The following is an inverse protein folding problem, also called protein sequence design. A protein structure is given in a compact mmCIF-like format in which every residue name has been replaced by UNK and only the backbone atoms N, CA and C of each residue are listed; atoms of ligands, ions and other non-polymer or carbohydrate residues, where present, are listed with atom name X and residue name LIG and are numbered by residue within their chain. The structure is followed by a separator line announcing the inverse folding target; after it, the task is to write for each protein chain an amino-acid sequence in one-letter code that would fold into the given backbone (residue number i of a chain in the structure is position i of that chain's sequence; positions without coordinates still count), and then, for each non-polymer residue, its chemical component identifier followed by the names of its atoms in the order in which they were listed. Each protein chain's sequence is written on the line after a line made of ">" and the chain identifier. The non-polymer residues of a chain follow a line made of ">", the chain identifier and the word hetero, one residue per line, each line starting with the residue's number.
data_IF_580634064412
#
_entry.id   IF_580634064412
#
_cell.length_a   1.000
_cell.length_b   1.000
_cell.length_c   1.000
_cell.angle_alpha   90.00
_cell.angle_beta   90.00
_cell.angle_gamma   90.00
#
_symmetry.space_group_name_H-M   'P 1'
#
loop_
_entity.id
_entity.type
_entity.pdbx_description
1 polymer ?
#
# COMPACT_ATOMS: atom_id res chain seq x y z
N UNK A 1 15.71 11.13 -19.57
CA UNK A 1 14.25 11.20 -20.33
C UNK A 1 13.17 10.71 -19.04
N UNK A 2 12.40 11.59 -18.87
CA UNK A 2 11.04 11.13 -17.72
C UNK A 2 10.77 10.10 -17.97
N UNK A 3 10.30 9.61 -16.16
CA UNK A 3 9.61 8.49 -16.39
C UNK A 3 8.30 8.03 -17.38
N UNK A 4 7.52 9.41 -17.46
CA UNK A 4 6.37 9.60 -18.62
C UNK A 4 7.07 9.61 -19.78
N UNK A 5 7.99 9.56 -20.61
CA UNK A 5 8.40 9.37 -21.59
C UNK A 5 9.22 7.93 -22.03
N UNK A 6 9.35 7.38 -21.33
CA UNK A 6 9.43 6.21 -21.04
C UNK A 6 8.15 5.15 -21.07
N UNK A 7 7.57 5.17 -20.18
CA UNK A 7 6.22 4.89 -20.38
C UNK A 7 5.11 4.83 -22.31
N UNK A 8 5.26 6.57 -22.21
CA UNK A 8 5.15 6.65 -23.68
C UNK A 8 5.38 6.00 -25.03
N UNK A 9 7.10 5.89 -24.84
CA UNK A 9 8.05 4.91 -25.96
C UNK A 9 7.66 3.68 -25.69
N UNK A 10 7.30 2.92 -24.81
CA UNK A 10 7.00 1.45 -24.17
C UNK A 10 5.50 1.58 -25.02
N UNK A 11 4.47 1.79 -24.15
CA UNK A 11 3.17 1.53 -24.78
C UNK A 11 3.05 1.91 -26.66
N UNK A 12 3.38 2.73 -27.07
CA UNK A 12 3.86 2.99 -28.46
C UNK A 12 4.87 1.64 -29.18
N UNK A 13 5.65 1.23 -28.61
CA UNK A 13 6.43 -0.09 -28.92
C UNK A 13 5.54 -1.37 -29.18
N UNK A 14 5.19 -1.04 -27.87
CA UNK A 14 4.23 -2.77 -27.67
C UNK A 14 2.96 -2.34 -27.91
N UNK A 15 1.97 -1.37 -28.01
CA UNK A 15 1.03 -1.38 -29.18
C UNK A 15 1.24 -1.97 -30.72
N UNK A 16 2.44 -1.50 -31.40
CA UNK A 16 2.73 -2.25 -32.37
C UNK A 16 3.09 -3.37 -32.19
N UNK A 17 3.67 -4.25 -31.57
CA UNK A 17 4.03 -5.37 -31.34
C UNK A 17 2.83 -6.51 -31.59
N UNK A 18 1.26 -5.49 -30.64
CA UNK A 18 0.69 -6.25 -30.15
C UNK A 18 -0.41 -6.44 -31.51
N UNK A 19 -0.23 -4.70 -32.28
CA UNK A 19 -1.17 -4.67 -33.71
C UNK A 19 -0.25 -5.86 -34.83
N UNK A 20 0.69 -5.95 -34.75
CA UNK A 20 1.49 -6.68 -35.82
C UNK A 20 1.38 -8.09 -35.43
N UNK A 21 1.11 -8.34 -34.29
CA UNK A 21 0.68 -10.15 -33.86
C UNK A 21 -0.90 -10.00 -34.29
N UNK A 22 -1.64 -8.93 -34.17
CA UNK A 22 -3.19 -9.20 -34.57
C UNK A 22 -3.62 -9.30 -35.80
N UNK A 23 -2.90 -8.61 -36.55
CA UNK A 23 -2.72 -8.65 -37.80
C UNK A 23 -2.19 -10.00 -38.44
N UNK A 24 -1.04 -10.45 -38.11
CA UNK A 24 -0.39 -12.05 -38.46
C UNK A 24 -1.10 -13.21 -38.37
N UNK A 25 -2.06 -12.95 -36.84
CA UNK A 25 -2.62 -13.80 -36.76
C UNK A 25 -4.40 -13.62 -37.48
N UNK A 26 -4.46 -12.73 -38.00
CA UNK A 26 -5.97 -12.71 -38.72
C UNK A 26 -5.79 -13.08 -39.99
N UNK A 27 -4.21 -12.48 -40.95
CA UNK A 27 -3.78 -12.71 -42.55
C UNK A 27 -3.35 -14.06 -42.53
N UNK A 28 -3.10 -14.80 -41.72
CA UNK A 28 -2.25 -15.77 -41.83
C UNK A 28 -2.81 -17.31 -41.17
N UNK A 29 -4.13 -17.67 -41.68
CA UNK A 29 -5.28 -18.69 -41.06
C UNK A 29 -4.21 -20.22 -41.01
N UNK A 30 -3.59 -20.64 -42.16
CA UNK A 30 -3.08 -21.86 -41.77
C UNK A 30 -1.94 -22.16 -41.05
N UNK A 31 -1.26 -20.90 -40.45
CA UNK A 31 0.18 -21.30 -39.72
C UNK A 31 -0.26 -21.62 -38.18
N UNK A 32 -1.51 -21.99 -37.90
CA UNK A 32 -2.04 -22.15 -36.32
C UNK A 32 -1.68 -20.55 -35.45
N UNK A 33 -2.56 -19.81 -34.73
CA UNK A 33 -2.11 -18.72 -33.67
C UNK A 33 -0.53 -19.34 -32.95
N UNK A 34 -0.85 -20.40 -32.74
CA UNK A 34 0.60 -20.73 -31.67
C UNK A 34 1.82 -19.91 -31.81
N UNK A 35 2.41 -20.38 -33.27
CA UNK A 35 3.82 -19.56 -32.86
C UNK A 35 3.89 -18.18 -33.21
N UNK A 36 2.81 -17.47 -33.75
CA UNK A 36 2.39 -15.82 -33.40
C UNK A 36 2.65 -15.70 -31.88
N UNK A 37 1.31 -16.54 -31.25
CA UNK A 37 1.32 -15.94 -29.91
C UNK A 37 2.81 -16.09 -28.74
N UNK A 38 3.71 -17.30 -29.26
CA UNK A 38 4.98 -17.13 -29.13
C UNK A 38 5.81 -16.07 -29.30
N UNK A 39 5.53 -15.99 -30.54
CA UNK A 39 6.95 -14.47 -30.86
C UNK A 39 6.36 -13.41 -30.21
N UNK A 40 5.29 -13.11 -29.94
CA UNK A 40 4.54 -11.72 -29.97
C UNK A 40 4.74 -11.53 -28.28
N UNK A 41 4.58 -12.52 -27.45
CA UNK A 41 4.70 -12.79 -26.34
C UNK A 41 6.57 -12.84 -25.63
N UNK A 42 7.08 -13.29 -26.42
CA UNK A 42 8.54 -13.23 -26.15
C UNK A 42 9.19 -11.46 -26.65
N UNK A 43 8.32 -11.26 -27.65
CA UNK A 43 8.79 -9.67 -28.15
C UNK A 43 8.55 -9.31 -26.73
N UNK A 44 6.98 -9.24 -26.42
CA UNK A 44 6.29 -8.04 -25.09
C UNK A 44 7.32 -8.26 -23.79
N UNK A 45 8.25 -9.88 -23.31
CA UNK A 45 8.78 -9.98 -22.48
C UNK A 45 10.68 -9.36 -22.71
N UNK A 46 10.89 -9.26 -24.32
CA UNK A 46 11.86 -8.37 -24.26
C UNK A 46 11.69 -7.05 -24.44
N UNK A 47 10.63 -6.35 -24.69
CA UNK A 47 10.56 -4.75 -24.54
C UNK A 47 10.39 -4.58 -23.46
N UNK A 48 9.70 -5.40 -22.23
CA UNK A 48 9.81 -5.61 -20.99
C UNK A 48 11.36 -5.52 -20.16
N UNK A 49 11.98 -6.18 -20.69
CA UNK A 49 13.68 -6.29 -20.15
C UNK A 49 13.92 -5.62 -20.27
N UNK A 50 14.25 -5.35 -21.85
CA UNK A 50 15.12 -4.17 -22.76
C UNK A 50 14.84 -2.62 -21.86
N UNK A 51 13.17 -1.92 -21.87
CA UNK A 51 13.15 -0.81 -21.35
C UNK A 51 13.40 -0.66 -20.07
N UNK A 52 12.93 -1.58 -19.48
CA UNK A 52 12.98 -1.61 -17.52
C UNK A 52 14.63 -0.95 -16.81
N UNK A 53 15.20 -1.10 -17.86
CA UNK A 53 16.66 -0.75 -17.07
C UNK A 53 16.97 1.04 -17.05
N UNK A 54 16.02 1.77 -17.80
CA UNK A 54 15.91 3.11 -18.03
C UNK A 54 14.47 3.78 -16.91
N UNK A 55 14.33 2.79 -15.84
CA UNK A 55 13.66 3.30 -14.93
C UNK A 55 14.87 3.31 -13.90
N UNK A 56 14.38 4.48 -12.75
CA UNK A 56 15.65 4.35 -11.64
C UNK A 56 15.66 3.17 -10.61
N UNK A 57 14.52 2.35 -10.77
CA UNK A 57 14.13 0.94 -10.10
C UNK A 57 14.17 0.32 -11.30
N UNK A 58 14.81 -1.33 -11.42
CA UNK A 58 14.16 -1.73 -12.62
C UNK A 58 13.47 -2.47 -12.57
N UNK A 59 13.12 -3.52 -11.48
CA UNK A 59 12.31 -4.32 -10.99
C UNK A 59 10.65 -3.74 -11.30
N UNK A 60 10.50 -1.97 -10.16
CA UNK A 60 8.98 -1.57 -10.77
C UNK A 60 8.96 -0.90 -11.94
N UNK A 61 9.92 -0.64 -12.80
CA UNK A 61 9.95 -0.25 -14.12
C UNK A 61 9.38 -1.66 -14.74
N UNK A 62 9.87 -3.19 -14.58
CA UNK A 62 8.87 -4.16 -15.32
C UNK A 62 7.80 -4.32 -14.80
N UNK A 63 7.54 -4.09 -13.47
CA UNK A 63 6.14 -4.40 -12.78
C UNK A 63 5.17 -3.73 -13.55
N UNK A 64 5.50 -2.06 -13.94
CA UNK A 64 4.27 -1.21 -14.00
C UNK A 64 4.34 -1.25 -15.49
N UNK A 65 5.27 -1.48 -16.49
CA UNK A 65 5.32 -1.78 -18.04
C UNK A 65 4.70 -3.34 -18.09
N UNK A 66 4.52 -4.26 -17.41
CA UNK A 66 3.77 -5.54 -17.28
C UNK A 66 2.69 -5.74 -16.86
N UNK A 67 1.85 -4.54 -15.85
CA UNK A 67 1.03 -4.29 -15.88
C UNK A 67 -0.08 -3.36 -17.28
N UNK A 68 0.98 -2.61 -18.15
CA UNK A 68 0.37 -2.11 -19.66
C UNK A 68 0.02 -3.68 -20.21
N UNK A 69 0.99 -4.48 -20.52
CA UNK A 69 1.16 -5.45 -21.07
C UNK A 69 -0.10 -6.23 -21.02
N UNK A 70 -0.40 -6.59 -19.96
CA UNK A 70 -1.24 -7.35 -19.14
C UNK A 70 -2.54 -6.72 -19.65
N UNK A 71 -3.22 -5.77 -18.97
CA UNK A 71 -4.62 -4.98 -18.55
C UNK A 71 -4.92 -3.86 -20.16
N UNK A 72 -4.49 -3.13 -20.86
CA UNK A 72 -4.20 -2.66 -21.82
C UNK A 72 -4.31 -3.37 -23.12
N UNK A 73 -3.24 -4.57 -23.19
CA UNK A 73 -3.11 -5.21 -24.24
C UNK A 73 -3.23 -6.85 -24.68
N UNK A 74 -3.52 -7.38 -23.73
CA UNK A 74 -4.33 -8.99 -22.85
C UNK A 74 -5.46 -8.80 -23.65
N UNK A 75 -6.55 -7.87 -23.68
CA UNK A 75 -8.05 -7.69 -23.91
C UNK A 75 -8.26 -8.05 -25.71
N UNK A 76 -6.89 -6.97 -26.17
CA UNK A 76 -7.00 -6.50 -27.66
C UNK A 76 -6.32 -8.32 -28.32
N UNK A 77 -5.75 -9.01 -27.65
CA UNK A 77 -4.90 -10.04 -28.27
C UNK A 77 -6.04 -11.50 -28.08
N UNK A 78 -6.34 -11.76 -26.60
CA UNK A 78 -7.48 -12.36 -26.17
C UNK A 78 -8.76 -12.02 -27.51
N UNK A 79 -9.08 -10.95 -27.99
CA UNK A 79 -10.59 -10.71 -28.95
C UNK A 79 -9.56 -10.93 -29.94
N UNK A 80 -8.51 -10.97 -30.97
CA UNK A 80 -7.84 -10.95 -31.96
C UNK A 80 -8.04 -12.67 -31.91
N UNK A 81 -7.76 -13.56 -31.03
CA UNK A 81 -7.82 -14.85 -30.89
C UNK A 81 -9.22 -15.59 -30.91
N UNK A 82 -10.21 -14.68 -30.51
CA UNK A 82 -11.25 -15.34 -29.88
C UNK A 82 -12.25 -15.32 -31.51
N UNK A 83 -11.76 -13.98 -32.14
CA UNK A 83 -12.14 -14.38 -33.65
C UNK A 83 -11.86 -15.32 -34.76
N UNK A 84 -10.98 -15.91 -34.51
CA UNK A 84 -10.62 -16.92 -34.60
C UNK A 84 -10.60 -18.24 -34.69
N UNK A 85 -11.23 -18.61 -33.32
CA UNK A 85 -11.98 -19.81 -32.85
C UNK A 85 -13.46 -19.71 -32.78
N UNK A 86 -13.89 -21.01 -33.07
CA UNK A 86 -15.42 -21.33 -32.88
C UNK A 86 -15.99 -21.93 -31.92
N UNK A 87 -17.57 -22.06 -31.48
CA UNK A 87 -18.15 -22.33 -30.36
C UNK A 87 -17.38 -22.27 -29.15
N UNK A 88 -17.62 -22.92 -28.11
CA UNK A 88 -16.96 -22.60 -26.81
C UNK A 88 -15.69 -21.49 -26.22
N UNK A 89 -14.91 -21.66 -27.20
CA UNK A 89 -13.76 -21.51 -27.19
C UNK A 89 -13.47 -20.03 -27.45
N UNK A 90 -14.45 -19.63 -28.48
CA UNK A 90 -14.60 -18.53 -28.73
C UNK A 90 -15.22 -17.25 -27.63
N UNK A 91 -16.17 -17.75 -27.31
CA UNK A 91 -16.56 -17.47 -25.92
C UNK A 91 -15.98 -17.16 -24.43
N UNK A 92 -15.35 -18.19 -24.23
CA UNK A 92 -14.11 -18.14 -23.40
C UNK A 92 -13.05 -17.08 -23.62
N UNK A 93 -12.35 -17.05 -24.74
CA UNK A 93 -11.67 -16.17 -24.97
C UNK A 93 -12.42 -14.89 -24.75
N UNK A 94 -13.29 -14.76 -25.66
CA UNK A 94 -14.38 -12.80 -24.92
C UNK A 94 -14.48 -12.91 -23.64
N UNK A 95 -14.92 -13.78 -22.70
CA UNK A 95 -15.13 -13.53 -21.21
C UNK A 95 -13.95 -13.38 -20.54
N UNK A 96 -12.50 -13.96 -21.08
CA UNK A 96 -11.65 -13.90 -20.37
C UNK A 96 -10.54 -12.12 -20.66
N UNK A 97 -11.18 -11.49 -21.50
CA UNK A 97 -11.07 -10.70 -22.19
C UNK A 97 -11.79 -9.54 -21.62
N UNK A 98 -12.83 -9.96 -21.39
CA UNK A 98 -13.63 -9.00 -20.45
C UNK A 98 -13.68 -8.54 -19.09
N UNK A 99 -13.66 -10.24 -18.31
CA UNK A 99 -12.59 -10.14 -16.70
C UNK A 99 -11.66 -9.71 -16.73
N UNK A 100 -10.50 -9.98 -17.62
CA UNK A 100 -9.25 -8.86 -17.95
C UNK A 100 -9.11 -7.18 -17.38
N UNK A 101 -10.42 -6.65 -18.74
CA UNK A 101 -10.71 -5.40 -17.80
C UNK A 101 -11.34 -5.09 -17.24
N UNK A 102 -12.42 -5.78 -16.72
CA UNK A 102 -13.10 -5.67 -15.42
C UNK A 102 -12.11 -5.49 -14.23
N UNK A 103 -11.08 -6.45 -13.87
CA UNK A 103 -10.22 -6.34 -12.97
C UNK A 103 -9.68 -4.94 -13.27
N UNK A 104 -8.77 -4.91 -14.58
CA UNK A 104 -8.00 -3.68 -14.82
C UNK A 104 -8.99 -2.36 -14.00
N UNK A 105 -10.17 -2.28 -14.90
CA UNK A 105 -11.17 -1.16 -13.74
C UNK A 105 -11.20 -1.09 -12.69
N UNK A 106 -11.73 -2.19 -11.90
CA UNK A 106 -11.30 -2.53 -10.35
C UNK A 106 -9.96 -2.20 -9.42
N UNK A 107 -8.79 -3.08 -10.44
CA UNK A 107 -7.84 -2.32 -9.65
C UNK A 107 -7.19 -1.48 -9.70
N UNK A 108 -7.53 -0.46 -10.81
CA UNK A 108 -6.54 0.82 -10.90
C UNK A 108 -7.30 2.29 -10.28
N UNK A 109 -8.86 1.62 -10.11
CA UNK A 109 -9.63 2.90 -10.00
C UNK A 109 -11.04 2.95 -8.82
N UNK A 110 -11.22 1.68 -8.66
CA UNK A 110 -12.12 1.02 -7.56
C UNK A 110 -11.30 0.95 -6.48
N UNK A 111 -10.34 -0.58 -6.49
CA UNK A 111 -10.08 -0.76 -5.25
C UNK A 111 -9.65 0.57 -4.49
N UNK A 112 -8.38 0.70 -5.40
CA UNK A 112 -7.74 1.83 -4.44
C UNK A 112 -8.33 3.02 -3.53
N UNK A 113 -9.50 3.04 -4.11
CA UNK A 113 -10.43 4.37 -3.19
C UNK A 113 -11.18 3.96 -2.34
N UNK A 114 -11.29 2.55 -2.72
CA UNK A 114 -12.25 1.52 -1.80
C UNK A 114 -11.90 1.24 0.00
N UNK A 115 -11.85 2.62 0.54
CA UNK A 115 -11.50 1.97 1.71
C UNK A 115 -12.03 1.22 2.90
N UNK A 116 -11.73 0.45 3.55
CA UNK A 116 -11.98 -0.69 4.41
C UNK A 116 -11.84 -0.26 5.50
N UNK A 117 -12.64 -0.44 6.67
CA UNK A 117 -12.47 0.28 8.61
C UNK A 117 -12.66 -1.31 8.98
N UNK A 118 -11.23 -1.88 9.04
CA UNK A 118 -10.82 -3.01 9.98
C UNK A 118 -11.19 -2.79 11.34
N UNK A 119 -11.79 -3.67 12.18
CA UNK A 119 -12.27 -3.53 13.40
C UNK A 119 -11.60 -4.87 13.97
N UNK A 120 -10.68 -4.44 15.57
CA UNK A 120 -9.54 -5.57 15.80
C UNK A 120 -10.28 -5.12 17.54
N UNK A 121 -10.61 -6.48 18.13
CA UNK A 121 -11.05 -6.34 19.46
C UNK A 121 -9.86 -7.26 19.86
N UNK A 122 -9.20 -6.55 21.23
CA UNK A 122 -8.06 -7.29 21.86
C UNK A 122 -9.08 -6.95 23.32
N UNK A 123 -8.50 -7.83 24.13
CA UNK A 123 -8.82 -7.81 25.83
C UNK A 123 -7.59 -8.06 26.64
N UNK A 124 -7.53 -7.11 27.78
CA UNK A 124 -6.26 -7.15 28.91
C UNK A 124 -6.37 -7.20 30.39
N UNK A 125 -6.13 -7.76 31.11
CA UNK A 125 -6.51 -7.27 32.29
C UNK A 125 -5.29 -6.18 32.92
N UNK A 126 -4.60 -5.64 32.03
CA UNK A 126 -3.40 -4.81 32.19
C UNK A 126 -4.65 -3.00 32.06
N UNK A 127 -5.70 -3.48 31.21
CA UNK A 127 -6.71 -2.55 31.36
C UNK A 127 -7.64 -2.12 32.43
N UNK A 128 -8.12 -1.20 32.83
CA UNK A 128 -9.37 -1.06 33.99
C UNK A 128 -10.64 0.02 32.56
N UNK A 129 -10.40 0.34 31.90
CA UNK A 129 -11.16 0.87 30.79
C UNK A 129 -11.10 0.57 29.21
N UNK A 130 -12.10 0.40 28.95
CA UNK A 130 -11.95 0.51 27.31
C UNK A 130 -11.17 1.27 26.72
N UNK A 131 -10.17 1.64 25.94
CA UNK A 131 -9.80 2.05 24.79
C UNK A 131 -9.75 2.07 23.51
N UNK A 132 -9.89 2.89 22.63
CA UNK A 132 -10.27 2.83 21.09
C UNK A 132 -9.12 3.60 20.77
N UNK A 133 -8.39 2.87 20.04
CA UNK A 133 -6.94 2.83 18.92
C UNK A 133 -7.34 2.94 17.75
N UNK A 134 -7.25 4.14 16.77
CA UNK A 134 -7.12 4.16 15.40
C UNK A 134 -6.24 4.23 14.82
N UNK A 135 -5.90 3.82 13.74
CA UNK A 135 -4.21 3.77 13.17
C UNK A 135 -4.45 4.07 11.57
N UNK A 136 -3.73 5.35 11.29
CA UNK A 136 -3.89 5.77 9.92
C UNK A 136 -2.35 6.29 9.61
N UNK A 137 -2.38 4.73 8.62
CA UNK A 137 -0.72 4.79 7.97
C UNK A 137 -0.91 4.77 6.54
N UNK A 138 0.17 5.42 6.22
CA UNK A 138 1.15 4.83 4.58
C UNK A 138 0.11 5.97 3.80
N UNK A 139 -0.48 6.93 4.16
CA UNK A 139 -1.08 8.22 3.57
C UNK A 139 -0.62 7.91 2.07
N UNK A 140 0.49 8.35 1.55
CA UNK A 140 1.52 8.48 0.28
C UNK A 140 0.63 9.41 -0.16
N UNK A 141 -0.12 10.58 0.24
CA UNK A 141 -0.41 11.38 -0.90
C UNK A 141 0.15 11.81 -1.35
N UNK A 142 -0.20 12.22 -2.94
CA UNK A 142 0.42 13.08 -4.36
C UNK A 142 -0.71 14.19 -4.47
N UNK A 143 -2.13 13.73 -4.57
CA UNK A 143 -3.05 14.78 -4.45
C UNK A 143 -4.07 14.69 -3.39
N UNK A 144 -4.12 15.49 -2.29
CA UNK A 144 -5.34 15.84 -1.62
C UNK A 144 -6.55 16.08 -1.60
N UNK A 145 -7.58 15.20 -2.00
CA UNK A 145 -8.87 15.66 -2.47
C UNK A 145 -9.92 14.92 -1.70
N UNK A 146 -10.92 15.05 -2.26
CA UNK A 146 -12.07 14.00 -1.94
C UNK A 146 -11.84 12.59 -1.09
N UNK A 147 -11.17 11.42 -1.85
CA UNK A 147 -10.55 10.51 -1.07
C UNK A 147 -9.72 10.50 0.10
N UNK A 148 -9.08 11.93 0.89
CA UNK A 148 -8.26 11.94 1.57
C UNK A 148 -9.20 12.20 2.60
N UNK A 149 -10.18 13.36 1.89
CA UNK A 149 -11.38 14.16 3.16
C UNK A 149 -12.04 12.74 3.24
N UNK A 150 -12.65 11.78 2.55
CA UNK A 150 -12.97 10.49 3.21
C UNK A 150 -12.67 9.71 4.29
N UNK A 151 -11.33 9.59 4.24
CA UNK A 151 -10.36 8.67 5.27
C UNK A 151 -10.74 9.86 6.04
N UNK A 152 -10.19 10.74 6.67
CA UNK A 152 -9.85 11.57 7.97
C UNK A 152 -11.36 11.82 8.25
N UNK A 153 -12.82 11.82 7.34
CA UNK A 153 -13.88 11.93 8.10
C UNK A 153 -13.94 11.13 8.62
N UNK A 154 -13.85 9.68 8.22
CA UNK A 154 -13.53 8.16 9.02
C UNK A 154 -13.09 8.35 10.15
N UNK A 155 -11.91 8.64 10.43
CA UNK A 155 -11.16 8.85 10.95
C UNK A 155 -11.83 9.41 12.31
N UNK A 156 -12.61 10.97 11.81
CA UNK A 156 -12.78 11.59 13.01
C UNK A 156 -14.59 10.81 13.55
N UNK A 157 -15.63 10.43 12.86
CA UNK A 157 -16.28 9.20 12.80
C UNK A 157 -15.85 8.49 13.86
N UNK A 158 -14.87 7.45 13.98
CA UNK A 158 -14.65 6.48 14.99
C UNK A 158 -14.33 7.54 16.52
N UNK A 159 -14.34 8.61 16.57
CA UNK A 159 -13.85 9.59 17.50
C UNK A 159 -12.70 8.57 18.63
N UNK A 160 -11.22 8.44 17.94
CA UNK A 160 -10.35 7.72 18.97
C UNK A 160 -10.51 8.10 20.18
N UNK A 161 -10.14 7.66 20.87
CA UNK A 161 -9.29 7.77 22.23
C UNK A 161 -7.28 8.13 21.94
N UNK A 162 -6.91 7.09 20.75
CA UNK A 162 -6.01 7.35 20.44
C UNK A 162 -5.57 7.24 19.18
N UNK A 163 -4.97 8.59 18.51
CA UNK A 163 -4.75 8.00 16.84
C UNK A 163 -2.98 7.99 16.66
N UNK A 164 -2.87 7.05 16.02
CA UNK A 164 -1.38 6.45 15.81
C UNK A 164 -1.25 7.23 14.09
N UNK A 165 -0.04 7.00 14.03
CA UNK A 165 0.11 7.89 12.48
C UNK A 165 1.94 7.41 12.57
N UNK A 166 1.45 5.97 11.95
CA UNK A 166 3.07 5.45 11.50
C UNK A 166 3.89 6.05 10.32
N UNK A 167 4.19 6.69 9.97
CA UNK A 167 4.39 7.27 8.76
C UNK A 167 3.87 7.18 7.97
N UNK A 168 4.94 8.14 6.75
CA UNK A 168 4.20 7.62 4.96
C UNK A 168 3.27 9.11 4.98
N UNK A 169 3.29 10.06 5.01
CA UNK A 169 2.00 11.21 4.82
C UNK A 169 2.01 11.43 3.35
N UNK A 170 3.25 12.32 2.86
CA UNK A 170 2.97 12.75 1.46
C UNK A 170 4.28 11.98 0.65
N UNK A 171 3.84 11.87 -0.80
CA UNK A 171 4.46 11.53 -1.64
C UNK A 171 4.81 12.10 -3.22
N UNK A 172 5.35 12.79 -3.45
CA UNK A 172 5.68 13.70 -4.34
C UNK A 172 7.12 13.25 -4.86
N UNK A 173 6.60 13.64 -6.42
CA UNK A 173 8.19 13.99 -7.30
C UNK A 173 9.16 15.23 -7.01
N UNK A 174 8.77 16.25 -6.56
CA UNK A 174 9.05 17.56 -6.14
C UNK A 174 8.98 17.90 -4.95
N UNK A 175 9.67 18.61 -4.13
CA UNK A 175 9.63 19.92 -2.82
C UNK A 175 8.68 20.46 -3.05
N UNK A 176 8.31 21.56 -4.17
CA UNK A 176 7.58 22.66 -4.19
C UNK A 176 6.25 21.85 -4.50
N UNK A 177 5.46 20.34 -4.67
CA UNK A 177 4.63 19.50 -4.54
C UNK A 177 4.46 19.04 -3.21
N UNK A 178 5.23 18.39 -2.73
CA UNK A 178 5.54 17.65 -1.30
C UNK A 178 5.25 19.22 -0.25
N UNK A 179 5.40 20.13 -0.58
CA UNK A 179 4.99 21.38 0.13
C UNK A 179 3.56 21.88 0.21
N UNK A 180 3.19 21.81 -1.07
CA UNK A 180 1.28 21.90 -2.03
C UNK A 180 0.87 21.22 -0.84
N UNK A 181 1.05 19.72 -0.95
CA UNK A 181 -0.01 18.87 -0.34
C UNK A 181 0.08 18.36 0.76
N UNK A 182 1.19 18.96 1.53
CA UNK A 182 1.26 19.33 2.98
C UNK A 182 0.52 20.62 3.29
N UNK A 183 0.56 21.53 2.79
CA UNK A 183 -0.44 22.56 2.79
C UNK A 183 -2.24 22.30 2.68
N UNK A 184 -2.68 21.44 1.48
CA UNK A 184 -3.48 21.28 1.23
C UNK A 184 -3.87 19.99 2.71
N UNK A 185 -3.13 18.92 3.20
CA UNK A 185 -3.14 18.03 4.31
C UNK A 185 -3.59 18.83 5.38
N UNK A 186 -2.79 19.74 5.54
CA UNK A 186 -2.73 20.52 7.10
C UNK A 186 -4.52 21.18 6.89
N UNK A 187 -4.77 21.56 5.95
CA UNK A 187 -5.98 22.43 5.74
C UNK A 187 -7.00 21.65 5.69
N UNK A 188 -7.50 20.42 5.37
CA UNK A 188 -8.07 19.57 5.56
C UNK A 188 -8.07 18.76 6.84
N UNK A 189 -7.20 18.65 7.37
CA UNK A 189 -7.04 18.04 8.94
C UNK A 189 -7.51 19.01 9.86
N UNK A 190 -7.46 20.47 9.61
CA UNK A 190 -7.84 21.51 10.54
C UNK A 190 -9.38 21.55 10.39
N UNK A 191 -9.69 21.51 8.98
CA UNK A 191 -11.17 21.87 8.55
C UNK A 191 -12.54 20.77 9.18
N UNK A 192 -11.43 19.24 9.21
CA UNK A 192 -12.31 18.33 9.95
C UNK A 192 -12.27 18.29 11.30
N UNK A 193 -11.56 18.63 11.84
CA UNK A 193 -11.10 19.28 13.40
C UNK A 193 -10.17 17.81 13.84
N UNK A 194 -9.98 17.04 13.12
CA UNK A 194 -9.11 15.47 13.09
C UNK A 194 -8.60 15.69 14.33
N UNK A 195 -8.62 14.52 15.55
CA UNK A 195 -8.18 14.68 16.93
C UNK A 195 -8.58 13.41 17.38
N UNK A 196 -8.15 13.33 18.91
CA UNK A 196 -7.91 11.73 19.68
C UNK A 196 -8.03 12.90 21.02
N UNK A 197 -9.17 11.89 21.71
CA UNK A 197 -9.62 12.41 23.59
C UNK A 197 -7.58 12.35 23.84
N UNK A 198 -7.19 11.09 24.24
CA UNK A 198 -6.12 11.42 24.57
C UNK A 198 -4.96 11.77 24.07
N UNK A 199 -4.78 11.96 22.28
CA UNK A 199 -3.43 12.30 21.82
C UNK A 199 -3.46 11.71 20.59
N UNK A 200 -2.65 12.76 19.43
CA UNK A 200 -2.27 12.05 18.52
C UNK A 200 -1.09 11.57 18.31
N UNK A 201 -0.37 10.90 17.29
CA UNK A 201 0.83 10.24 18.09
C UNK A 201 1.52 10.28 16.41
N UNK A 202 2.76 10.58 16.28
CA UNK A 202 3.14 10.13 14.68
C UNK A 202 4.87 10.22 14.71
N UNK A 203 5.46 9.03 13.75
CA UNK A 203 6.51 8.61 13.27
C UNK A 203 6.89 8.92 11.75
N UNK A 204 7.98 8.74 11.89
CA UNK A 204 8.33 9.44 10.13
C UNK A 204 8.90 7.48 9.63
N UNK A 205 7.93 7.62 8.11
CA UNK A 205 8.36 6.63 7.03
C UNK A 205 9.52 6.96 6.20
N UNK A 206 9.60 5.76 5.43
CA UNK A 206 10.19 6.54 4.24
C UNK A 206 10.06 7.85 3.34
N UNK A 207 8.82 8.24 2.92
CA UNK A 207 8.46 9.51 2.07
C UNK A 207 9.15 10.35 2.95
N UNK A 208 9.10 10.82 3.93
CA UNK A 208 10.12 11.95 4.93
C UNK A 208 11.03 11.52 4.96
N UNK A 209 11.95 10.45 4.11
CA UNK A 209 13.50 10.37 4.41
C UNK A 209 13.63 11.30 4.00
N UNK A 210 14.95 11.92 4.22
CA UNK A 210 15.60 13.18 3.44
C UNK A 210 14.91 14.47 3.94
N UNK A 211 13.98 14.38 4.77
CA UNK A 211 13.10 16.52 5.35
C UNK A 211 13.32 15.74 6.38
N UNK A 212 14.50 16.37 7.35
CA UNK A 212 14.76 17.08 8.64
C UNK A 212 13.53 17.18 9.09
N UNK A 213 12.93 18.40 8.25
CA UNK A 213 12.06 19.03 9.38
C UNK A 213 10.15 18.07 8.99
N UNK A 214 10.19 17.12 8.49
CA UNK A 214 9.05 16.33 8.35
C UNK A 214 8.00 16.62 9.83
N UNK A 215 9.16 16.73 11.21
CA UNK A 215 7.88 16.99 11.96
C UNK A 215 7.42 18.32 12.18
N UNK A 216 8.24 19.35 12.18
CA UNK A 216 7.12 20.73 11.86
C UNK A 216 6.23 20.66 11.07
N UNK A 217 5.70 19.70 10.17
CA UNK A 217 4.80 20.08 8.92
C UNK A 217 3.28 19.66 9.89
N UNK A 218 3.42 18.85 10.92
CA UNK A 218 2.32 19.03 12.25
C UNK A 218 2.32 20.04 13.04
N UNK A 219 2.68 21.13 13.08
CA UNK A 219 2.93 22.41 14.36
C UNK A 219 1.48 22.42 13.57
N UNK A 220 0.80 22.69 14.94
CA UNK A 220 -0.71 23.52 15.53
C UNK A 220 -1.81 22.31 14.70
N UNK A 221 -1.37 21.33 14.55
CA UNK A 221 -2.27 20.24 14.63
C UNK A 221 -2.94 19.22 15.70
N UNK A 222 -1.58 19.73 16.91
CA UNK A 222 -2.45 18.90 17.58
C UNK A 222 -1.52 17.41 18.03
N UNK A 223 -0.47 17.25 17.28
CA UNK A 223 0.08 15.70 16.99
C UNK A 223 1.45 15.78 17.44
N UNK A 224 1.51 15.06 18.31
CA UNK A 224 2.87 14.63 18.93
C UNK A 224 3.79 13.78 18.50
N UNK A 225 5.27 14.45 18.04
CA UNK A 225 5.72 14.01 16.89
C UNK A 225 6.62 12.98 17.77
N UNK A 226 7.49 11.73 16.91
CA UNK A 226 8.43 11.28 17.98
C UNK A 226 9.85 11.17 16.95
N UNK A 227 10.41 12.52 16.89
CA UNK A 227 11.88 12.17 16.05
C UNK A 227 12.87 11.42 16.10
N UNK A 228 12.97 11.01 17.24
CA UNK A 228 13.90 9.73 18.02
C UNK A 228 12.47 8.55 18.66
N UNK A 229 13.32 7.30 19.11
CA UNK A 229 12.66 6.79 19.48
C UNK A 229 12.69 6.98 20.89
N UNK A 230 11.12 6.99 21.52
CA UNK A 230 10.86 7.44 23.00
C UNK A 230 9.38 7.07 23.25
N UNK A 231 9.20 7.27 24.60
CA UNK A 231 8.47 6.54 25.15
C UNK A 231 7.24 7.30 26.00
N UNK A 232 6.06 7.42 25.98
CA UNK A 232 4.94 8.37 26.46
C UNK A 232 3.82 7.67 27.68
N UNK A 233 3.36 8.12 28.63
CA UNK A 233 2.16 7.83 29.16
C UNK A 233 1.04 8.38 28.61
N UNK A 234 -0.20 7.61 28.24
CA UNK A 234 -1.00 8.07 27.77
C UNK A 234 -2.43 7.59 28.30
N UNK A 235 -3.37 7.44 29.35
CA UNK A 235 -4.51 7.26 30.08
C UNK A 235 -3.55 5.76 30.85
N UNK A 236 -4.31 4.45 30.28
CA UNK A 236 -3.50 3.28 30.68
C UNK A 236 -2.41 2.74 29.46
N UNK A 237 -2.61 3.17 28.77
CA UNK A 237 -1.38 2.88 27.85
C UNK A 237 0.20 3.69 27.67
N UNK A 238 0.85 2.43 27.82
CA UNK A 238 2.12 2.84 27.54
C UNK A 238 2.68 3.20 26.27
N UNK A 239 3.19 4.45 25.32
CA UNK A 239 3.33 4.37 24.16
C UNK A 239 4.68 4.66 23.57
N UNK A 240 5.27 3.37 23.03
CA UNK A 240 6.50 3.58 22.14
C UNK A 240 6.71 4.20 20.67
N UNK A 241 6.76 4.95 20.53
CA UNK A 241 6.99 4.98 19.24
C UNK A 241 7.95 5.03 18.45
N UNK A 242 8.92 4.94 17.49
CA UNK A 242 9.69 3.97 17.21
C UNK A 242 10.20 5.05 15.56
N UNK A 243 11.91 5.68 15.36
CA UNK A 243 12.44 5.87 14.47
C UNK A 243 12.21 4.78 13.10
N UNK A 244 12.36 5.64 12.17
CA UNK A 244 12.56 4.47 10.81
C UNK A 244 12.99 3.32 10.61
N UNK A 245 14.86 3.98 11.45
CA UNK A 245 15.73 3.05 11.47
C UNK A 245 15.67 2.20 12.75
N UNK A 246 14.77 1.98 13.65
CA UNK A 246 14.54 1.21 14.77
C UNK A 246 13.73 0.50 14.44
N UNK A 247 12.81 1.44 13.62
CA UNK A 247 11.46 0.13 13.17
C UNK A 247 11.48 -0.99 12.25
N UNK A 248 12.55 -1.01 11.52
CA UNK A 248 13.43 -1.61 10.76
C UNK A 248 14.67 -2.57 10.80
N UNK A 249 14.71 -2.44 12.38
CA UNK A 249 15.46 -3.57 12.75
C UNK A 249 15.36 -4.32 13.60
N UNK A 250 15.05 -6.16 13.15
CA UNK A 250 14.20 -6.98 13.46
C UNK A 250 15.40 -7.59 14.78
N UNK A 251 16.30 -6.78 15.10
CA UNK A 251 16.93 -7.39 16.26
C UNK A 251 16.27 -6.42 17.46
N UNK A 252 15.66 -5.35 17.14
CA UNK A 252 15.67 -4.53 18.01
C UNK A 252 14.86 -5.00 19.38
N UNK A 253 15.20 -4.31 20.68
CA UNK A 253 14.88 -4.68 21.78
C UNK A 253 14.77 -3.22 22.89
N UNK A 254 13.54 -3.40 22.96
CA UNK A 254 12.29 -2.36 23.99
C UNK A 254 12.19 -2.95 25.37
N UNK A 255 12.87 -2.70 26.54
CA UNK A 255 12.83 -2.93 27.58
C UNK A 255 11.26 -3.25 28.01
N UNK A 256 10.60 -3.79 28.76
CA UNK A 256 9.47 -3.57 29.44
C UNK A 256 9.05 -2.60 29.76
N UNK A 257 7.97 -2.36 29.50
CA UNK A 257 6.92 -0.81 30.36
C UNK A 257 5.58 -1.55 31.04
N UNK A 258 5.59 -0.83 32.07
CA UNK A 258 4.42 -0.98 33.09
C UNK A 258 3.14 -0.93 32.43
N UNK A 259 1.82 -1.33 32.99
CA UNK A 259 0.31 -0.84 31.87
C UNK A 259 0.66 -1.94 30.53
N UNK A 260 -0.79 -1.71 29.80
CA UNK A 260 -0.78 -2.33 28.17
C UNK A 260 0.29 -0.72 27.78
N UNK A 261 1.46 -1.82 27.07
CA UNK A 261 2.04 -1.42 26.12
C UNK A 261 2.12 -1.35 24.87
N UNK A 262 2.00 -0.34 24.20
CA UNK A 262 1.69 -0.64 22.56
C UNK A 262 3.38 0.42 22.04
N UNK A 263 4.02 -0.37 20.76
CA UNK A 263 4.86 -0.21 20.04
C UNK A 263 4.42 0.28 18.89
N UNK A 264 4.65 1.26 18.19
CA UNK A 264 4.40 1.80 16.56
C UNK A 264 5.77 2.16 15.84
N UNK A 265 5.73 2.46 14.53
CA UNK A 265 6.76 2.46 13.60
C UNK A 265 6.28 2.26 12.44
N UNK A 266 7.25 2.32 11.60
CA UNK A 266 6.76 2.49 10.24
C UNK A 266 7.21 0.96 9.82
N UNK A 267 8.26 0.87 9.39
CA UNK A 267 8.69 -0.74 9.00
C UNK A 267 7.93 -1.94 10.02
N UNK A 268 7.00 -3.01 10.23
CA UNK A 268 6.77 -3.62 11.61
C UNK A 268 8.09 -4.64 11.75
N UNK A 269 9.49 -4.58 10.74
CA UNK A 269 10.54 -5.81 11.09
C UNK A 269 10.65 -5.96 13.09
N UNK A 270 10.70 -4.64 13.31
CA UNK A 270 10.86 -4.70 14.70
C UNK A 270 10.33 -5.37 15.38
N UNK A 271 9.13 -6.16 15.22
CA UNK A 271 8.57 -7.21 15.69
C UNK A 271 9.07 -8.61 15.59
N UNK A 272 10.13 -8.94 14.96
CA UNK A 272 10.63 -10.09 15.12
C UNK A 272 11.73 -9.88 16.52
N UNK A 273 11.98 -8.95 16.44
CA UNK A 273 12.90 -8.45 17.85
C UNK A 273 12.78 -8.97 19.06
N UNK A 274 13.21 -8.79 20.25
CA UNK A 274 13.03 -9.23 21.60
C UNK A 274 12.44 -7.68 22.61
N UNK A 275 11.20 -7.51 22.18
CA UNK A 275 10.52 -6.78 22.61
C UNK A 275 9.52 -7.12 23.66
N UNK A 276 9.10 -6.70 24.43
CA UNK A 276 7.86 -7.02 25.65
C UNK A 276 6.51 -6.13 25.86
N UNK A 277 6.54 -5.28 24.98
CA UNK A 277 4.86 -4.82 24.31
C UNK A 277 4.18 -6.25 24.59
N UNK A 278 2.68 -5.37 24.29
CA UNK A 278 1.31 -5.80 24.19
C UNK A 278 1.03 -6.07 23.35
N UNK A 279 1.12 -4.68 22.08
CA UNK A 279 0.73 -4.70 20.86
C UNK A 279 1.92 -3.58 20.21
N UNK A 280 1.80 -4.65 19.16
CA UNK A 280 2.87 -3.92 17.95
C UNK A 280 1.88 -3.56 16.48
N UNK A 281 2.73 -2.41 16.39
CA UNK A 281 1.91 -1.79 14.97
C UNK A 281 2.95 -1.11 14.07
N UNK A 282 2.74 -1.76 12.68
CA UNK A 282 3.50 -1.16 11.72
C UNK A 282 2.72 -0.86 10.44
N UNK A 283 3.23 0.03 9.43
CA UNK A 283 2.77 0.21 8.37
C UNK A 283 3.53 -0.50 6.75
N UNK A 284 3.53 -0.06 6.12
CA UNK A 284 5.03 -0.40 5.42
C UNK A 284 4.68 -1.06 4.19
N UNK A 285 4.19 -2.19 4.09
CA UNK A 285 3.77 -3.44 3.53
C UNK A 285 2.97 -2.88 2.27
N UNK A 286 2.07 -2.32 2.89
CA UNK A 286 0.77 -1.60 2.01
C UNK A 286 -0.20 -2.83 1.54
N UNK A 287 0.19 -4.05 2.57
CA UNK A 287 -0.22 -5.52 2.08
C UNK A 287 0.25 -6.42 0.69
N UNK A 288 1.31 -5.54 0.06
CA UNK A 288 2.13 -5.50 -1.15
C UNK A 288 1.20 -4.85 -2.05
N UNK A 289 0.22 -4.50 -2.07
CA UNK A 289 -0.88 -3.97 -3.04
C UNK A 289 -1.34 -4.33 -3.69
N UNK A 290 -0.55 -5.61 -4.10
CA UNK A 290 -1.44 -6.67 -5.25
C UNK A 290 -1.01 -8.17 -4.22
N UNK A 291 -2.60 -8.90 -3.80
CA UNK A 291 -2.37 -10.21 -3.70
C UNK A 291 -2.68 -11.17 -4.35
N UNK A 292 -1.88 -12.58 -4.80
CA UNK A 292 -2.67 -13.12 -5.85
C UNK A 292 -3.05 -14.15 -4.75
N UNK A 293 -4.30 -14.70 -5.41
CA UNK A 293 -5.33 -15.63 -4.08
C UNK A 293 -4.21 -16.62 -4.42
N UNK A 294 -4.53 -17.24 -2.83
CA UNK A 294 -3.76 -18.45 -1.87
C UNK A 294 -2.43 -18.66 -1.89
N UNK A 295 -1.96 -17.04 -2.46
CA UNK A 295 -0.17 -16.97 -2.25
C UNK A 295 0.19 -15.84 -1.55
N UNK A 296 -0.84 -14.67 -1.43
CA UNK A 296 -0.58 -13.57 -1.09
C UNK A 296 0.17 -12.47 -1.76
N UNK A 297 0.97 -11.26 -1.40
CA UNK A 297 1.51 -10.11 -1.96
C UNK A 297 2.94 -11.20 -2.76
N UNK A 298 2.95 -10.18 -3.86
CA UNK A 298 4.43 -11.39 -4.19
C UNK A 298 5.90 -10.66 -4.07
N UNK A 299 5.33 -9.47 -3.45
CA UNK A 299 6.58 -8.64 -3.12
C UNK A 299 5.52 -8.05 -1.87
N UNK A 300 7.12 -7.94 -0.44
CA UNK A 300 6.38 -7.59 0.60
C UNK A 300 7.42 -6.16 1.31
N UNK A 301 8.55 -6.07 0.27
CA UNK A 301 9.46 -4.87 1.45
C UNK A 301 9.42 -5.51 2.94
N UNK A 302 9.48 -6.37 3.34
CA UNK A 302 9.87 -6.75 4.82
C UNK A 302 10.41 -7.86 5.25
N UNK A 303 11.04 -8.26 6.39
CA UNK A 303 11.83 -9.57 6.99
C UNK A 303 10.17 -10.43 7.62
N UNK A 304 8.98 -9.83 7.26
CA UNK A 304 7.96 -10.42 8.30
C UNK A 304 7.58 -11.66 7.13
N UNK A 305 7.00 -13.15 7.57
CA UNK A 305 6.34 -13.80 6.72
C UNK A 305 5.37 -13.05 5.89
N UNK A 306 5.35 -13.96 4.84
CA UNK A 306 4.68 -13.12 3.86
C UNK A 306 2.92 -12.81 4.17
N UNK A 307 2.20 -14.34 4.86
CA UNK A 307 1.16 -13.88 4.96
C UNK A 307 1.07 -12.88 5.95
N UNK A 308 1.54 -12.47 7.05
CA UNK A 308 1.86 -11.13 8.09
C UNK A 308 2.11 -9.98 7.22
N UNK A 309 2.78 -9.82 6.42
CA UNK A 309 3.29 -8.80 5.48
C UNK A 309 1.88 -8.13 4.50
N UNK A 310 0.95 -9.06 4.12
CA UNK A 310 -0.32 -9.19 3.32
C UNK A 310 -1.14 -8.13 4.48
N UNK A 311 -1.05 -8.17 5.89
CA UNK A 311 -1.79 -7.01 6.51
C UNK A 311 -2.67 -8.03 7.50
N UNK A 312 -3.45 -7.44 8.64
CA UNK A 312 -4.33 -7.98 9.48
C UNK A 312 -3.41 -7.87 10.99
N UNK A 313 -4.11 -8.82 11.95
CA UNK A 313 -3.65 -8.68 13.30
C UNK A 313 -3.58 -10.41 13.75
N UNK A 314 -1.87 -10.71 14.17
CA UNK A 314 -1.10 -11.67 14.44
C UNK A 314 -1.01 -11.60 16.26
N UNK A 315 -1.89 -13.12 16.63
CA UNK A 315 -0.99 -13.01 18.09
C UNK A 315 0.18 -13.81 17.79
N UNK A 316 1.33 -13.49 18.17
CA UNK A 316 3.11 -13.87 18.37
C UNK A 316 3.27 -14.81 19.52
N UNK A 317 2.31 -14.35 20.72
CA UNK A 317 2.74 -14.98 22.21
C UNK A 317 1.39 -14.58 23.26
N UNK A 318 1.15 -15.33 23.73
CA UNK A 318 -0.22 -15.31 24.56
C UNK A 318 -0.16 -14.00 25.19
N UNK A 319 -1.11 -12.85 24.50
CA UNK A 319 -1.42 -11.60 24.90
C UNK A 319 -0.28 -10.13 24.59
N UNK A 320 0.16 -11.13 23.69
CA UNK A 320 0.93 -10.02 22.69
C UNK A 320 0.57 -10.32 21.32
N UNK A 321 0.37 -9.18 20.40
CA UNK A 321 -0.11 -9.10 19.04
C UNK A 321 0.43 -8.10 18.40
N UNK A 322 0.87 -8.25 16.83
CA UNK A 322 1.20 -7.60 16.05
C UNK A 322 0.14 -6.97 14.93
N UNK A 323 0.01 -6.09 14.61
CA UNK A 323 -1.03 -5.78 13.42
C UNK A 323 -0.18 -4.93 12.47
N UNK A 324 -0.92 -5.43 11.47
CA UNK A 324 0.26 -4.56 10.00
C UNK A 324 -0.54 -4.13 9.45
N UNK A 325 -0.76 -2.85 9.11
CA UNK A 325 -1.77 -1.37 8.51
C UNK A 325 -1.47 -2.10 7.16
N UNK A 326 -2.51 -1.65 6.03
CA UNK A 326 -2.04 -1.85 4.45
C UNK A 326 -2.14 -0.98 4.12
N UNK A 327 -2.39 0.24 4.93
CA UNK A 327 -2.34 1.83 4.81
C UNK A 327 -3.62 2.49 3.91
N UNK A 328 -3.56 3.55 3.83
CA UNK A 328 -4.74 4.47 3.09
C UNK A 328 -4.33 4.70 1.86
N UNK A 329 -3.57 5.11 1.46
CA UNK A 329 -2.61 5.37 0.00
C UNK A 329 -1.91 4.16 -0.79
N UNK A 330 -1.43 5.10 -1.81
CA UNK A 330 -0.74 3.50 -2.67
C UNK A 330 0.94 4.29 -3.02
N UNK A 331 2.06 3.15 -2.84
CA UNK A 331 3.26 3.60 -3.23
C UNK A 331 2.76 3.59 -4.76
N UNK A 332 3.54 4.94 -5.50
CA UNK A 332 3.44 5.66 -6.61
C UNK A 332 5.06 6.43 -7.25
N UNK A 333 6.04 6.31 -6.35
CA UNK A 333 7.36 6.57 -6.76
C UNK A 333 7.56 5.32 -7.77
N UNK A 334 7.71 4.26 -7.42
CA UNK A 334 7.94 2.73 -7.92
C UNK A 334 7.28 1.72 -7.78
N UNK A 335 5.95 1.62 -7.19
CA UNK A 335 5.41 0.63 -7.29
C UNK A 335 4.40 0.78 -8.16
N UNK A 336 3.63 0.32 -9.15
CA UNK A 336 2.68 0.19 -10.03
C UNK A 336 1.16 1.13 -9.01
N UNK A 337 0.67 2.30 -9.41
CA UNK A 337 -0.24 2.84 -8.61
C UNK A 337 -1.56 2.04 -8.56
N UNK A 338 -2.23 0.64 -8.42
CA UNK A 338 -2.42 -0.32 -8.57
C UNK A 338 -3.06 -1.13 -7.13
N UNK A 339 -4.61 -1.21 -6.58
CA UNK A 339 -4.43 -2.39 -5.53
C UNK A 339 -5.14 -3.15 -6.26
N UNK A 340 -4.93 -5.14 -5.76
CA UNK A 340 -5.89 -6.10 -6.16
C UNK A 340 -6.08 -6.93 -4.95
N UNK A 341 -7.22 -6.94 -4.74
CA UNK A 341 -7.19 -7.91 -3.60
C UNK A 341 -6.40 -7.47 -2.07
N UNK A 342 -6.27 -6.53 -2.22
CA UNK A 342 -5.57 -5.46 -1.20
C UNK A 342 -6.30 -3.81 -0.81
N UNK A 343 -6.99 -4.05 -0.56
CA UNK A 343 -8.13 -2.85 -0.20
C UNK A 343 -7.63 -2.09 1.00
N UNK A 344 -7.45 -0.56 0.48
CA UNK A 344 -6.67 0.36 1.39
C UNK A 344 -7.43 0.47 3.06
N UNK A 345 -7.12 0.39 4.17
CA UNK A 345 -7.72 0.04 5.39
C UNK A 345 -7.48 1.13 6.55
N UNK A 346 -8.00 1.71 6.83
CA UNK A 346 -8.29 2.55 8.44
C UNK A 346 -8.56 1.08 9.49
N UNK A 347 -7.21 1.07 10.39
CA UNK A 347 -7.55 0.04 11.76
C UNK A 347 -8.20 0.54 12.26
N UNK A 348 -9.12 -0.39 13.35
CA UNK A 348 -9.57 0.62 14.73
C UNK A 348 -9.57 -0.63 15.60
N UNK A 349 -8.46 -0.57 16.85
CA UNK A 349 -8.63 -1.35 17.55
C UNK A 349 -9.31 -1.17 18.76
N UNK A 350 -9.90 -2.03 19.20
CA UNK A 350 -10.87 -1.93 20.41
C UNK A 350 -9.96 -2.66 21.71
N UNK A 351 -9.45 -1.72 22.44
CA UNK A 351 -8.68 -2.87 23.47
C UNK A 351 -9.97 -2.30 25.00
N UNK A 352 -10.09 -3.59 25.49
CA UNK A 352 -11.66 -3.77 26.86
C UNK A 352 -10.64 -4.36 28.03
N UNK A 353 -10.95 -4.16 29.12
CA UNK A 353 -10.81 -4.97 30.30
C UNK A 353 -10.76 -6.23 30.11
N UNK A 354 -9.86 -7.49 29.96
CA UNK A 354 -10.09 -8.76 30.11
C UNK A 354 -10.74 -9.47 31.32
#
# INVERSE_FOLDING_TARGET
>A
MTVLLVHLVYFVLLGLVVLGLVVRVQRRPDEGPLLSILVGGASAVLLVVGISPLFPHPIWGSMALGCQALFLHGPALLLALARRSGGLVRWALGGLALALVLVGIDAFFVEPRWLEVRRVQLSSPKLTQPVKIVVLSDLQTDDVGDYEAEVLAAVVKERPDVLLLPGDYIQADTRDEADRQWAALRALWTQLGVSARDGVFAVEGNAEQGDRAWGSRFHGLGVTVFPKTATVRVGELTLTGLTLRDSGNPKLKVAPKGGFHVIFGHIPDFSLGENSADLLIGGHTHGGQVQIPFYGPPITFSHLPRHMAAGGTFELSPGRHLDVSRGIGLERSEAPALRFLCRPELVVIELTPG
#
